data_IF_665670488545
#
_entry.id   IF_665670488545
#
_cell.length_a   1.000
_cell.length_b   1.000
_cell.length_c   1.000
_cell.angle_alpha   90.00
_cell.angle_beta   90.00
_cell.angle_gamma   90.00
#
_symmetry.space_group_name_H-M   'P 1'
#
loop_
_entity.id
_entity.type
_entity.pdbx_description
1 polymer ?
#
# COMPACT_ATOMS: atom_id res chain seq x y z
N UNK A 1 3.08 17.25 4.39
CA UNK A 1 4.08 18.48 4.07
C UNK A 1 3.74 19.23 5.28
N UNK A 2 2.37 19.56 5.51
CA UNK A 2 2.24 20.33 7.32
C UNK A 2 2.72 19.46 8.77
N UNK A 3 2.43 18.55 8.78
CA UNK A 3 3.47 17.88 9.81
C UNK A 3 5.01 17.90 9.91
N UNK A 4 5.47 18.14 8.69
CA UNK A 4 7.04 17.72 8.27
C UNK A 4 8.02 18.78 7.95
N UNK A 5 6.99 19.96 7.36
CA UNK A 5 7.75 21.50 6.99
C UNK A 5 7.86 21.22 5.43
N UNK A 6 8.47 22.03 5.08
CA UNK A 6 8.48 22.14 3.09
C UNK A 6 9.95 21.28 3.15
N UNK A 7 10.89 21.48 3.84
CA UNK A 7 12.43 20.74 3.18
C UNK A 7 12.38 19.21 4.09
N UNK A 8 12.61 19.38 5.07
CA UNK A 8 12.03 17.82 5.58
C UNK A 8 11.31 16.75 4.50
N UNK A 9 9.74 17.66 4.50
CA UNK A 9 8.88 16.78 4.02
C UNK A 9 8.89 16.29 2.22
N UNK A 10 9.37 17.71 1.69
CA UNK A 10 10.17 17.55 -0.06
C UNK A 10 11.12 16.46 0.08
N UNK A 11 12.25 16.56 1.10
CA UNK A 11 13.40 15.20 0.91
C UNK A 11 13.21 14.23 1.74
N UNK A 12 11.76 13.64 2.23
CA UNK A 12 11.21 12.46 2.57
C UNK A 12 10.53 11.86 1.65
N UNK A 13 10.10 12.93 0.84
CA UNK A 13 9.12 12.00 -0.09
C UNK A 13 10.17 11.39 -1.32
N UNK A 14 11.08 12.41 -1.25
CA UNK A 14 12.33 11.77 -2.77
C UNK A 14 12.87 10.99 -1.75
N UNK A 15 13.15 10.61 -0.68
CA UNK A 15 14.02 9.76 -0.18
C UNK A 15 13.04 8.34 -0.70
N UNK A 16 11.92 8.23 -0.11
CA UNK A 16 10.73 7.09 -0.38
C UNK A 16 10.33 7.06 -2.03
N UNK A 17 11.20 8.13 -2.62
CA UNK A 17 10.27 7.88 -3.92
C UNK A 17 11.71 6.93 -4.83
N UNK A 18 13.09 7.53 -3.86
CA UNK A 18 14.40 6.67 -4.59
C UNK A 18 14.25 5.27 -4.03
N UNK A 19 14.24 4.82 -2.78
CA UNK A 19 14.11 3.82 -2.00
C UNK A 19 13.04 2.82 -2.99
N UNK A 20 11.58 3.24 -3.69
CA UNK A 20 10.54 2.53 -4.05
C UNK A 20 11.12 2.25 -5.73
N UNK A 21 12.06 3.23 -5.90
CA UNK A 21 11.96 2.94 -7.59
C UNK A 21 13.25 1.78 -7.76
N UNK A 22 14.28 2.10 -6.27
CA UNK A 22 15.48 1.67 -6.58
C UNK A 22 14.88 -0.14 -6.19
N UNK A 23 13.75 -0.40 -5.19
CA UNK A 23 13.28 -1.55 -4.44
C UNK A 23 12.30 -2.24 -5.52
N UNK A 24 11.85 -1.27 -6.85
CA UNK A 24 10.62 -1.83 -8.00
C UNK A 24 11.76 -2.36 -9.07
N UNK A 25 12.74 -1.75 -9.00
CA UNK A 25 14.03 -2.25 -10.26
C UNK A 25 14.69 -3.83 -9.25
N UNK A 26 14.66 -3.83 -8.28
CA UNK A 26 15.34 -5.24 -7.70
C UNK A 26 13.71 -6.25 -7.44
N UNK A 27 12.63 -6.01 -7.70
CA UNK A 27 11.63 -6.57 -7.78
C UNK A 27 11.29 -7.37 -9.78
N UNK A 28 11.25 -6.37 -9.94
CA UNK A 28 11.51 -6.54 -11.84
C UNK A 28 12.34 -7.43 -11.81
N UNK A 29 13.23 -7.62 -11.39
CA UNK A 29 14.43 -8.49 -11.54
C UNK A 29 13.84 -10.06 -11.39
N UNK A 30 13.33 -9.93 -9.89
CA UNK A 30 12.97 -11.37 -9.29
C UNK A 30 11.83 -11.82 -9.93
N UNK A 31 11.21 -11.44 -10.99
CA UNK A 31 9.85 -11.97 -11.41
C UNK A 31 10.16 -13.43 -12.13
N UNK A 32 11.17 -14.08 -12.75
CA UNK A 32 11.26 -14.91 -13.26
C UNK A 32 13.05 -15.51 -12.49
N UNK A 33 12.82 -16.92 -12.27
CA UNK A 33 13.54 -17.78 -10.93
C UNK A 33 13.82 -18.95 -11.78
N UNK A 34 15.77 -19.30 -11.69
CA UNK A 34 16.91 -18.91 -11.22
C UNK A 34 17.40 -17.77 -11.90
N UNK A 35 17.16 -17.21 -12.98
CA UNK A 35 17.76 -15.93 -14.02
C UNK A 35 16.84 -15.09 -14.23
N UNK A 36 16.77 -14.09 -14.39
CA UNK A 36 16.08 -12.94 -14.46
C UNK A 36 15.48 -12.57 -16.11
N UNK A 37 16.45 -13.46 -16.71
CA UNK A 37 15.96 -13.29 -18.54
C UNK A 37 15.35 -14.45 -18.85
N UNK A 38 16.10 -16.06 -18.20
CA UNK A 38 15.56 -17.20 -19.06
C UNK A 38 14.92 -17.78 -17.93
N UNK A 39 14.65 -17.48 -16.37
CA UNK A 39 13.99 -18.43 -15.36
C UNK A 39 12.42 -18.56 -15.99
N UNK A 40 12.40 -19.43 -14.75
CA UNK A 40 10.46 -19.67 -14.70
C UNK A 40 10.02 -18.51 -14.18
N UNK A 41 8.83 -18.16 -14.96
CA UNK A 41 7.89 -17.24 -14.39
C UNK A 41 7.11 -17.07 -12.87
N UNK A 42 6.96 -16.03 -12.08
CA UNK A 42 6.46 -15.77 -10.78
C UNK A 42 5.13 -15.26 -10.73
N UNK A 43 3.82 -15.93 -10.91
CA UNK A 43 2.80 -15.16 -11.57
C UNK A 43 2.14 -13.87 -9.94
N UNK A 44 2.54 -14.25 -9.15
CA UNK A 44 2.25 -13.62 -8.02
C UNK A 44 3.18 -12.91 -6.91
N UNK A 45 2.99 -12.05 -6.19
CA UNK A 45 4.30 -11.72 -4.81
C UNK A 45 4.31 -12.97 -4.24
N UNK A 46 3.36 -13.66 -3.39
CA UNK A 46 3.20 -14.52 -2.68
C UNK A 46 3.86 -15.71 -3.62
N UNK A 47 3.98 -16.31 -4.68
CA UNK A 47 4.72 -16.73 -5.36
C UNK A 47 6.17 -16.90 -5.25
N UNK A 48 6.62 -15.32 -5.79
CA UNK A 48 7.83 -15.39 -6.11
C UNK A 48 8.52 -15.50 -4.69
N UNK A 49 7.76 -15.18 -3.84
CA UNK A 49 8.17 -15.21 -1.78
C UNK A 49 8.48 -16.56 -1.34
N UNK A 50 8.09 -17.23 -2.09
CA UNK A 50 7.89 -18.47 -1.59
C UNK A 50 8.86 -19.57 -2.63
N UNK A 51 8.92 -19.58 -3.79
CA UNK A 51 9.77 -20.19 -4.60
C UNK A 51 11.26 -19.57 -4.29
N UNK A 52 11.45 -18.13 -3.50
CA UNK A 52 12.87 -17.55 -3.96
C UNK A 52 13.46 -18.03 -2.21
N UNK A 53 12.80 -18.02 -1.05
CA UNK A 53 13.05 -17.78 0.41
C UNK A 53 12.64 -18.41 1.43
N UNK A 54 11.61 -19.42 0.97
CA UNK A 54 11.39 -20.88 1.54
C UNK A 54 11.10 -20.62 3.08
N UNK A 55 11.12 -19.51 4.00
CA UNK A 55 10.68 -19.28 5.13
C UNK A 55 10.14 -18.19 5.96
N UNK A 56 9.05 -18.14 6.81
CA UNK A 56 8.66 -16.93 7.71
C UNK A 56 9.40 -16.42 8.89
N UNK A 57 9.83 -15.03 8.99
CA UNK A 57 10.72 -15.14 10.18
C UNK A 57 9.62 -13.53 10.98
N UNK A 58 10.04 -13.22 12.35
CA UNK A 58 9.19 -12.41 12.96
C UNK A 58 10.36 -12.16 14.16
N UNK A 59 10.57 -10.89 14.69
CA UNK A 59 10.39 -10.45 16.09
C UNK A 59 10.45 -8.77 15.81
N UNK A 60 11.18 -8.11 17.49
CA UNK A 60 10.16 -6.80 17.62
C UNK A 60 11.54 -6.52 18.14
N UNK A 61 11.26 -5.12 18.74
CA UNK A 61 11.56 -3.58 18.66
C UNK A 61 12.09 -3.29 19.73
N UNK A 62 12.93 -2.07 20.04
CA UNK A 62 13.12 -0.68 20.79
C UNK A 62 14.13 0.29 20.94
N UNK A 63 13.47 1.38 20.87
CA UNK A 63 14.50 2.65 20.99
C UNK A 63 13.67 3.96 20.94
N UNK A 64 13.99 5.44 21.97
CA UNK A 64 12.97 6.82 21.97
C UNK A 64 13.81 8.01 22.15
N UNK A 65 13.37 9.18 21.26
CA UNK A 65 13.90 10.15 21.05
C UNK A 65 13.12 11.40 21.16
N UNK A 66 13.29 12.50 22.01
CA UNK A 66 12.29 13.46 21.85
C UNK A 66 12.61 14.60 21.24
N UNK A 67 11.85 15.93 21.30
CA UNK A 67 12.02 16.55 20.50
C UNK A 67 10.92 17.93 20.73
N UNK A 68 10.98 19.01 21.13
CA UNK A 68 10.23 20.60 20.66
C UNK A 68 9.34 20.84 19.52
N UNK A 69 8.63 21.55 19.57
CA UNK A 69 7.81 22.51 18.55
C UNK A 69 6.49 22.80 19.38
N UNK A 70 5.99 24.61 19.13
CA UNK A 70 5.09 25.42 20.09
C UNK A 70 3.79 25.04 19.26
N UNK A 71 2.82 25.16 20.95
CA UNK A 71 1.18 25.06 20.47
C UNK A 71 0.54 23.68 20.22
N UNK A 72 1.52 22.29 19.91
CA UNK A 72 1.41 21.29 20.04
C UNK A 72 2.58 20.68 21.34
N UNK A 73 2.63 19.93 22.33
CA UNK A 73 3.38 19.05 23.16
C UNK A 73 4.58 18.94 21.66
N UNK A 74 5.90 18.91 22.29
CA UNK A 74 7.06 18.32 21.18
C UNK A 74 6.81 16.49 21.25
N UNK A 75 6.27 16.30 21.95
CA UNK A 75 6.00 14.66 21.38
C UNK A 75 4.85 14.96 20.41
N UNK A 76 3.73 15.29 20.45
CA UNK A 76 2.61 15.10 19.83
C UNK A 76 3.39 15.70 18.44
N UNK A 77 4.13 16.44 18.26
CA UNK A 77 4.40 16.82 17.01
C UNK A 77 5.70 15.67 16.07
N UNK A 78 6.28 15.18 17.35
CA UNK A 78 7.11 13.93 16.72
C UNK A 78 6.46 12.59 16.18
N UNK A 79 5.22 12.42 17.33
CA UNK A 79 4.31 11.44 16.74
C UNK A 79 3.70 11.73 15.52
N UNK A 80 2.79 12.67 15.31
CA UNK A 80 2.28 13.58 13.58
C UNK A 80 3.66 13.09 12.74
N UNK A 81 5.06 13.43 12.84
CA UNK A 81 6.14 13.54 11.86
C UNK A 81 6.14 11.75 11.50
N UNK A 82 5.68 11.36 12.63
CA UNK A 82 5.84 9.53 12.32
C UNK A 82 4.49 8.88 11.33
N UNK A 83 3.23 9.68 11.74
CA UNK A 83 2.29 9.46 10.83
C UNK A 83 2.67 9.51 10.03
N UNK A 84 2.80 10.59 9.19
CA UNK A 84 3.08 11.49 8.20
C UNK A 84 3.97 10.04 7.62
N UNK A 85 5.21 9.52 7.98
CA UNK A 85 5.95 8.85 6.97
C UNK A 85 5.57 7.44 7.00
N UNK A 86 4.09 7.08 7.71
CA UNK A 86 3.28 5.93 7.77
C UNK A 86 2.51 6.24 6.51
N UNK A 87 2.18 7.20 6.33
CA UNK A 87 1.22 7.97 5.15
C UNK A 87 2.18 7.89 3.68
N UNK A 88 3.15 8.54 3.59
CA UNK A 88 3.80 8.04 3.15
C UNK A 88 4.24 7.17 2.33
N UNK A 89 4.78 6.20 3.02
CA UNK A 89 5.04 4.83 3.24
C UNK A 89 3.88 4.33 2.38
N UNK A 90 2.66 4.40 2.53
CA UNK A 90 1.58 3.51 2.12
C UNK A 90 1.58 4.59 0.30
N UNK A 91 1.79 5.64 0.62
CA UNK A 91 1.62 6.09 -1.31
C UNK A 91 2.71 5.33 -1.99
N UNK A 92 3.65 4.86 -1.32
CA UNK A 92 4.72 4.24 -2.15
C UNK A 92 4.67 2.76 -2.22
N UNK A 93 3.62 1.90 -1.63
CA UNK A 93 3.50 0.66 -1.94
C UNK A 93 3.18 0.00 -3.08
N UNK A 94 3.51 -0.09 -3.84
CA UNK A 94 3.25 -0.51 -4.98
C UNK A 94 3.60 -2.01 -5.53
N UNK A 95 4.53 -2.59 -4.80
CA UNK A 95 4.94 -3.97 -4.76
C UNK A 95 4.03 -4.84 -5.07
N UNK A 96 2.85 -5.16 -4.22
CA UNK A 96 2.09 -6.55 -4.61
C UNK A 96 1.17 -6.29 -5.90
N UNK A 97 0.95 -5.17 -6.90
CA UNK A 97 0.50 -5.06 -7.87
C UNK A 97 1.92 -4.78 -8.97
N UNK A 98 2.71 -4.80 -8.89
CA UNK A 98 3.78 -4.76 -9.56
C UNK A 98 3.87 -6.16 -10.65
N UNK A 99 4.08 -7.27 -9.46
CA UNK A 99 3.74 -8.65 -10.66
C UNK A 99 2.78 -8.83 -11.89
N UNK A 100 1.48 -8.44 -11.31
CA UNK A 100 0.11 -8.60 -11.57
C UNK A 100 0.49 -7.87 -12.96
N UNK A 101 0.83 -6.67 -12.96
CA UNK A 101 1.26 -5.80 -14.30
C UNK A 101 2.09 -6.26 -15.03
N UNK A 102 3.39 -6.64 -14.28
CA UNK A 102 4.51 -7.20 -15.22
C UNK A 102 3.97 -8.91 -15.58
N UNK A 103 3.05 -9.38 -15.28
CA UNK A 103 2.70 -10.44 -16.07
C UNK A 103 1.99 -10.22 -17.36
N UNK A 104 1.52 -9.21 -17.54
CA UNK A 104 0.45 -8.54 -19.13
C UNK A 104 1.53 -8.45 -19.72
N UNK A 105 3.31 -8.28 -19.45
CA UNK A 105 3.73 -7.73 -20.56
C UNK A 105 4.02 -8.36 -21.61
N UNK A 106 4.55 -8.15 -22.76
CA UNK A 106 4.96 -9.35 -23.78
C UNK A 106 6.31 -9.61 -23.47
N UNK A 107 6.40 -10.98 -23.77
CA UNK A 107 7.87 -11.98 -23.35
C UNK A 107 8.85 -11.27 -23.71
N UNK A 108 8.45 -10.43 -25.35
CA UNK A 108 9.86 -9.54 -25.72
C UNK A 108 9.41 -8.07 -25.98
N UNK A 109 10.71 -7.61 -25.91
CA UNK A 109 11.60 -7.40 -25.25
C UNK A 109 11.77 -8.18 -23.66
N UNK A 110 12.40 -8.19 -22.58
CA UNK A 110 12.13 -9.06 -21.80
C UNK A 110 11.35 -7.88 -20.92
N UNK A 111 10.26 -8.67 -20.06
CA UNK A 111 9.46 -8.31 -18.92
C UNK A 111 9.84 -6.92 -18.37
N UNK A 112 10.73 -7.38 -17.17
CA UNK A 112 11.77 -7.04 -16.77
C UNK A 112 12.44 -5.33 -17.08
N UNK A 113 12.91 -5.14 -18.14
CA UNK A 113 13.68 -3.92 -19.06
C UNK A 113 11.90 -3.09 -19.07
N UNK A 114 10.76 -3.65 -19.57
CA UNK A 114 10.05 -3.02 -19.88
C UNK A 114 9.26 -2.46 -18.90
N UNK A 115 9.09 -3.14 -17.33
CA UNK A 115 8.25 -3.07 -16.27
C UNK A 115 9.21 -2.01 -15.64
N UNK A 116 10.82 -1.94 -15.37
CA UNK A 116 11.73 -0.84 -15.43
C UNK A 116 11.58 0.51 -15.54
N UNK A 117 11.26 0.66 -16.70
CA UNK A 117 11.07 2.04 -17.87
C UNK A 117 9.83 2.35 -17.15
N UNK A 118 8.67 1.58 -17.02
CA UNK A 118 7.22 1.90 -16.63
C UNK A 118 7.44 2.21 -14.98
N UNK A 119 8.44 1.69 -14.52
CA UNK A 119 8.25 1.92 -13.02
C UNK A 119 9.09 3.27 -12.61
N UNK A 120 10.05 3.77 -13.27
CA UNK A 120 10.48 4.70 -13.38
C UNK A 120 9.69 5.88 -13.82
N UNK A 121 9.41 5.84 -14.67
CA UNK A 121 7.68 6.74 -15.54
C UNK A 121 6.89 7.15 -14.27
N UNK A 122 6.35 5.73 -13.94
CA UNK A 122 5.50 6.09 -13.25
C UNK A 122 5.65 6.37 -11.48
N UNK A 123 6.66 6.23 -11.18
CA UNK A 123 7.27 6.90 -9.87
C UNK A 123 7.75 8.33 -9.76
N UNK A 124 8.22 8.91 -11.38
CA UNK A 124 8.84 10.09 -11.39
C UNK A 124 7.32 10.87 -11.49
N UNK A 125 6.33 10.31 -12.38
CA UNK A 125 5.10 11.11 -12.30
C UNK A 125 4.53 10.83 -10.80
N UNK A 126 4.13 10.25 -10.56
CA UNK A 126 3.55 9.84 -8.75
C UNK A 126 4.59 11.00 -8.03
N UNK A 127 5.59 11.23 -7.86
CA UNK A 127 6.63 12.02 -6.75
C UNK A 127 6.31 13.39 -7.37
N UNK A 128 6.39 13.90 -8.85
CA UNK A 128 6.10 15.26 -9.23
C UNK A 128 5.24 15.69 -8.79
N UNK A 129 3.23 14.91 -8.53
CA UNK A 129 2.71 14.98 -8.47
C UNK A 129 2.22 15.37 -6.75
N UNK A 130 2.59 14.30 -6.38
CA UNK A 130 2.71 14.28 -4.70
C UNK A 130 3.45 15.44 -3.77
N UNK A 131 4.78 15.68 -4.57
CA UNK A 131 5.62 17.28 -4.23
C UNK A 131 4.96 18.44 -4.37
N UNK A 132 4.03 18.45 -5.60
CA UNK A 132 3.39 19.58 -6.24
C UNK A 132 2.12 19.53 -5.40
N UNK A 133 1.17 18.75 -5.07
CA UNK A 133 0.23 18.44 -4.26
C UNK A 133 0.72 19.22 -2.70
N UNK A 134 1.66 18.93 -2.13
CA UNK A 134 2.17 19.08 -0.50
C UNK A 134 2.54 20.30 -0.51
N UNK A 135 3.72 20.60 -1.56
CA UNK A 135 3.92 22.08 -1.76
C UNK A 135 3.01 23.14 -2.02
N UNK A 136 2.25 23.06 -2.87
CA UNK A 136 1.00 24.16 -2.91
C UNK A 136 -0.02 24.21 -1.95
N UNK A 137 -0.51 22.64 -1.33
CA UNK A 137 -1.50 22.86 -0.50
C UNK A 137 -0.46 23.37 1.02
N UNK A 138 0.54 23.33 1.49
CA UNK A 138 1.18 23.86 2.46
C UNK A 138 1.34 25.11 2.37
N UNK A 139 1.39 25.79 0.89
CA UNK A 139 1.58 27.15 0.67
C UNK A 139 0.27 28.15 0.98
N UNK A 140 -0.33 27.23 0.43
CA UNK A 140 -2.11 27.84 0.43
C UNK A 140 -2.51 27.70 2.30
N UNK A 141 -2.36 26.56 3.10
CA UNK A 141 -3.20 26.67 4.26
C UNK A 141 -2.09 26.44 5.34
N UNK A 142 -0.79 26.39 5.30
CA UNK A 142 0.55 26.52 6.33
C UNK A 142 0.34 25.96 6.84
N UNK A 143 0.67 25.46 8.54
CA UNK A 143 0.30 24.59 9.55
C UNK A 143 -1.01 24.18 10.03
N UNK A 144 -2.20 24.77 9.25
CA UNK A 144 -3.56 24.60 9.58
C UNK A 144 -4.00 24.01 8.66
N UNK A 145 -3.31 23.01 7.15
CA UNK A 145 -3.31 22.05 6.41
C UNK A 145 -4.23 20.74 7.05
N UNK A 146 -5.84 20.70 6.21
CA UNK A 146 -6.57 19.86 6.98
C UNK A 146 -6.06 18.43 6.41
N UNK A 147 -6.33 17.44 7.15
CA UNK A 147 -5.39 16.21 6.90
C UNK A 147 -6.11 15.38 5.31
N UNK A 148 -7.61 15.86 5.46
CA UNK A 148 -8.17 15.75 3.95
C UNK A 148 -8.92 17.21 3.31
N UNK A 149 -7.88 17.66 2.31
CA UNK A 149 -7.85 19.13 1.90
C UNK A 149 -9.22 19.17 1.18
N UNK A 150 -9.68 18.65 1.28
CA UNK A 150 -11.31 18.91 0.45
C UNK A 150 -12.38 19.14 1.00
N UNK A 151 -12.28 18.01 2.38
CA UNK A 151 -13.24 18.24 3.58
C UNK A 151 -13.34 19.72 4.13
N UNK A 152 -11.52 20.08 4.07
CA UNK A 152 -11.01 21.31 4.65
C UNK A 152 -11.69 22.73 3.90
N UNK A 153 -11.96 22.72 2.65
CA UNK A 153 -12.55 24.19 2.04
C UNK A 153 -14.38 24.51 2.26
N UNK A 154 -14.83 23.84 3.03
CA UNK A 154 -16.25 23.80 3.58
C UNK A 154 -16.81 23.95 2.47
N UNK A 155 -18.37 24.27 2.57
CA UNK A 155 -19.94 24.51 1.74
C UNK A 155 -19.71 26.04 1.36
N UNK A 156 -17.93 26.73 1.15
CA UNK A 156 -18.53 28.47 1.09
C UNK A 156 -18.30 29.26 0.28
N UNK A 157 -17.33 28.24 -0.67
CA UNK A 157 -17.01 28.92 -1.95
C UNK A 157 -17.20 28.52 -3.38
N UNK A 158 -17.01 27.27 -3.92
CA UNK A 158 -16.83 26.69 -5.01
C UNK A 158 -17.98 25.18 -4.86
N UNK A 159 -18.81 25.17 -4.40
CA UNK A 159 -19.21 23.65 -4.59
C UNK A 159 -18.73 22.43 -5.76
N UNK A 160 -18.92 23.18 -6.74
CA UNK A 160 -18.97 22.57 -8.21
C UNK A 160 -17.53 21.62 -8.43
N UNK A 161 -16.74 22.12 -7.83
CA UNK A 161 -15.10 21.80 -8.45
C UNK A 161 -14.59 20.57 -7.32
N UNK A 162 -15.65 21.22 -6.13
CA UNK A 162 -15.56 19.53 -4.87
C UNK A 162 -16.14 18.45 -5.12
N UNK A 163 -17.44 19.29 -5.69
CA UNK A 163 -18.13 17.95 -5.92
C UNK A 163 -17.86 17.06 -7.36
N UNK A 164 -17.11 17.67 -8.18
CA UNK A 164 -16.20 17.28 -9.41
C UNK A 164 -15.10 16.39 -8.78
N UNK A 165 -14.16 17.03 -8.20
CA UNK A 165 -12.87 16.00 -7.40
C UNK A 165 -13.61 14.83 -6.75
N UNK A 166 -14.83 15.05 -5.69
CA UNK A 166 -15.34 14.02 -4.78
C UNK A 166 -15.47 12.85 -5.96
N UNK A 167 -16.49 13.00 -7.31
CA UNK A 167 -17.04 12.47 -8.09
C UNK A 167 -15.42 12.07 -8.65
N UNK A 168 -14.46 12.46 -9.31
CA UNK A 168 -13.45 11.49 -9.76
C UNK A 168 -12.61 10.55 -8.79
N UNK A 169 -12.84 10.92 -7.47
CA UNK A 169 -11.94 10.48 -6.24
C UNK A 169 -12.75 8.64 -6.43
N UNK A 170 -14.32 9.34 -6.38
CA UNK A 170 -15.69 7.99 -6.10
C UNK A 170 -15.06 6.84 -7.57
N UNK A 171 -15.09 7.33 -8.63
CA UNK A 171 -14.42 6.66 -9.89
C UNK A 171 -12.92 5.79 -9.63
N UNK A 172 -12.33 6.78 -9.59
CA UNK A 172 -11.07 6.35 -9.19
C UNK A 172 -11.15 4.94 -7.29
N UNK A 173 -11.26 5.17 -6.77
CA UNK A 173 -11.82 4.21 -5.51
C UNK A 173 -12.34 3.43 -5.93
N UNK A 174 -13.60 3.23 -6.99
CA UNK A 174 -14.27 1.92 -7.49
C UNK A 174 -13.47 1.07 -8.08
N UNK A 175 -12.81 1.70 -8.86
CA UNK A 175 -11.56 1.04 -10.21
C UNK A 175 -10.55 0.32 -9.11
N UNK A 176 -10.38 0.87 -8.11
CA UNK A 176 -8.83 0.66 -6.82
C UNK A 176 -9.60 -0.32 -6.43
N UNK A 177 -10.51 -0.82 -5.96
CA UNK A 177 -11.69 -1.52 -5.38
C UNK A 177 -11.61 -2.98 -6.11
N UNK A 178 -11.93 -2.92 -7.17
CA UNK A 178 -11.71 -3.97 -7.75
C UNK A 178 -10.62 -4.42 -8.39
N UNK A 179 -9.34 -3.94 -8.50
CA UNK A 179 -7.87 -4.56 -8.88
C UNK A 179 -8.26 -5.17 -7.20
N UNK A 180 -8.08 -4.52 -6.16
CA UNK A 180 -7.06 -4.96 -4.83
C UNK A 180 -7.63 -5.79 -4.60
N UNK A 181 -9.34 -5.99 -4.57
CA UNK A 181 -10.31 -7.28 -4.10
C UNK A 181 -9.36 -8.34 -4.63
N UNK A 182 -9.56 -8.51 -5.82
CA UNK A 182 -9.71 -9.85 -6.54
C UNK A 182 -8.58 -10.71 -6.14
N UNK A 183 -7.27 -10.33 -5.82
CA UNK A 183 -6.50 -11.54 -5.25
C UNK A 183 -6.91 -12.60 -3.87
N UNK A 184 -7.36 -10.80 -3.14
CA UNK A 184 -7.96 -11.91 -1.45
C UNK A 184 -9.58 -12.64 -1.84
N UNK A 185 -10.48 -11.77 -2.71
CA UNK A 185 -11.33 -13.10 -3.65
C UNK A 185 -10.87 -14.52 -4.20
N UNK A 186 -9.39 -14.39 -4.64
CA UNK A 186 -9.14 -15.96 -5.46
C UNK A 186 -8.44 -16.60 -4.20
N UNK A 187 -8.08 -15.96 -3.41
CA UNK A 187 -7.34 -16.80 -2.10
C UNK A 187 -8.29 -17.72 -1.39
N UNK A 188 -9.71 -17.09 -1.02
CA UNK A 188 -10.10 -17.50 -0.54
C UNK A 188 -10.80 -18.67 -1.20
N UNK A 189 -11.50 -18.01 -2.14
CA UNK A 189 -12.08 -19.01 -3.37
C UNK A 189 -11.28 -20.39 -3.40
N UNK A 190 -10.22 -20.09 -3.88
CA UNK A 190 -9.30 -21.02 -4.29
C UNK A 190 -8.65 -22.54 -2.97
N UNK A 191 -8.94 -21.51 -1.80
CA UNK A 191 -8.78 -22.32 -0.72
C UNK A 191 -10.20 -22.88 -0.06
N UNK A 192 -11.30 -22.54 -0.15
CA UNK A 192 -12.69 -23.24 0.04
C UNK A 192 -12.28 -24.71 -1.23
N UNK A 193 -12.33 -24.19 -2.10
CA UNK A 193 -12.86 -25.30 -3.47
C UNK A 193 -11.78 -26.94 -3.08
N UNK A 194 -10.44 -26.19 -2.47
CA UNK A 194 -9.47 -27.37 -2.36
C UNK A 194 -10.14 -27.84 -0.54
N UNK A 195 -9.96 -26.82 -0.20
CA UNK A 195 -11.21 -27.59 1.58
C UNK A 195 -11.96 -28.32 1.77
N UNK A 196 -12.84 -27.77 0.84
CA UNK A 196 -14.52 -28.41 0.52
C UNK A 196 -14.46 -28.85 -0.84
N UNK A 197 -13.99 -29.69 -1.55
CA UNK A 197 -14.59 -30.11 -2.67
C UNK A 197 -15.61 -30.87 -3.12
N UNK A 198 -16.23 -31.60 -2.53
CA UNK A 198 -17.35 -32.49 -2.32
C UNK A 198 -18.67 -31.54 -2.17
N UNK A 199 -18.59 -30.22 -1.28
CA UNK A 199 -19.69 -29.04 -1.17
C UNK A 199 -20.40 -28.51 -2.47
N UNK A 200 -21.70 -29.12 -2.90
CA UNK A 200 -22.38 -28.35 -3.89
C UNK A 200 -22.14 -26.70 -3.42
N UNK A 201 -22.44 -26.65 -2.60
CA UNK A 201 -22.33 -24.65 -2.29
C UNK A 201 -21.34 -24.39 -3.10
N UNK A 202 -20.25 -24.87 -2.50
CA UNK A 202 -18.71 -24.21 -3.19
C UNK A 202 -18.20 -24.31 -4.56
N UNK A 203 -18.74 -26.07 -4.97
CA UNK A 203 -18.23 -26.43 -6.09
C UNK A 203 -19.20 -26.37 -7.66
N UNK A 204 -20.39 -26.02 -7.58
CA UNK A 204 -21.47 -26.06 -8.32
C UNK A 204 -21.40 -24.78 -8.69
N UNK A 205 -21.58 -24.46 -10.06
CA UNK A 205 -21.63 -23.48 -11.23
C UNK A 205 -23.24 -23.87 -11.21
N UNK A 206 -23.71 -22.34 -11.11
CA UNK A 206 -25.03 -22.85 -12.33
C UNK A 206 -24.98 -21.84 -13.17
N UNK A 207 -25.53 -22.22 -14.78
CA UNK A 207 -25.12 -21.26 -15.76
C UNK A 207 -26.13 -20.08 -16.20
N UNK A 208 -26.08 -18.63 -16.19
CA UNK A 208 -27.21 -17.92 -16.73
C UNK A 208 -27.19 -17.54 -17.53
N UNK A 209 -28.09 -17.60 -18.25
CA UNK A 209 -28.50 -16.98 -19.88
C UNK A 209 -29.38 -16.30 -19.74
N UNK A 210 -28.83 -14.75 -20.05
CA UNK A 210 -30.16 -14.16 -20.92
C UNK A 210 -30.05 -13.73 -22.08
N UNK A 211 -31.39 -13.64 -22.41
CA UNK A 211 -30.94 -13.36 -23.97
C UNK A 211 -30.74 -14.18 -25.12
N UNK A 212 -31.16 -15.41 -24.61
CA UNK A 212 -30.44 -16.51 -25.51
C UNK A 212 -29.15 -16.64 -25.68
N UNK A 213 -28.25 -15.90 -24.66
CA UNK A 213 -26.55 -16.10 -25.09
C UNK A 213 -26.38 -16.68 -23.04
N UNK A 214 -25.17 -17.50 -23.56
CA UNK A 214 -24.67 -17.65 -21.96
C UNK A 214 -23.64 -16.86 -21.59
N UNK A 215 -24.27 -16.01 -20.95
CA UNK A 215 -23.11 -15.07 -20.30
C UNK A 215 -21.90 -15.15 -19.28
N UNK A 216 -22.67 -15.74 -17.85
CA UNK A 216 -22.00 -16.14 -16.79
C UNK A 216 -22.21 -17.18 -16.33
N UNK A 217 -21.35 -17.65 -15.49
CA UNK A 217 -21.51 -19.06 -14.53
C UNK A 217 -21.76 -18.49 -13.00
N UNK A 218 -23.14 -18.15 -12.54
CA UNK A 218 -23.11 -18.06 -10.55
C UNK A 218 -22.56 -19.56 -9.85
N UNK A 219 -21.58 -18.91 -8.86
CA UNK A 219 -21.71 -19.79 -7.87
C UNK A 219 -22.30 -19.22 -6.24
N UNK A 220 -22.92 -19.95 -5.58
CA UNK A 220 -23.36 -19.30 -4.70
C UNK A 220 -22.70 -18.50 -3.01
N UNK A 221 -21.69 -19.78 -3.16
CA UNK A 221 -20.52 -19.45 -2.08
C UNK A 221 -19.90 -17.96 -2.80
N UNK A 222 -19.59 -18.07 -4.07
CA UNK A 222 -18.97 -16.51 -4.56
C UNK A 222 -19.81 -15.55 -4.13
N UNK A 223 -20.83 -15.50 -4.76
CA UNK A 223 -22.17 -14.17 -4.56
C UNK A 223 -21.93 -14.00 -3.04
N UNK A 224 -22.83 -15.00 -2.16
CA UNK A 224 -22.36 -15.13 -0.45
C UNK A 224 -21.43 -14.72 -0.03
N UNK A 225 -20.21 -15.11 -0.15
CA UNK A 225 -18.94 -14.39 0.36
C UNK A 225 -18.34 -12.93 0.09
N UNK A 226 -18.55 -12.86 -1.17
CA UNK A 226 -18.27 -11.27 -1.53
C UNK A 226 -18.94 -10.14 -1.13
N UNK A 227 -20.49 -10.92 -1.07
CA UNK A 227 -21.34 -9.42 -0.65
C UNK A 227 -21.07 -9.72 1.19
N UNK A 228 -21.16 -10.11 1.29
CA UNK A 228 -20.64 -10.65 3.27
C UNK A 228 -19.20 -9.58 3.27
N UNK A 229 -18.68 -9.82 2.53
CA UNK A 229 -16.76 -9.47 2.50
C UNK A 229 -16.99 -7.80 2.53
N UNK A 230 -18.01 -7.11 1.27
CA UNK A 230 -18.52 -5.89 1.57
C UNK A 230 -18.91 -5.51 2.54
N UNK A 231 -20.45 -6.08 3.18
CA UNK A 231 -21.01 -5.91 3.69
C UNK A 231 -19.80 -5.41 5.39
N UNK A 232 -18.86 -6.05 5.80
CA UNK A 232 -17.82 -6.16 6.61
C UNK A 232 -16.99 -5.34 6.38
N UNK A 233 -16.45 -5.21 5.46
CA UNK A 233 -15.75 -4.05 5.24
C UNK A 233 -16.15 -2.40 5.60
N UNK A 234 -17.41 -2.15 4.82
CA UNK A 234 -17.79 -0.88 5.20
C UNK A 234 -18.73 -0.87 6.64
N UNK A 235 -18.85 -2.20 7.40
CA UNK A 235 -19.03 -1.65 8.67
C UNK A 235 -18.01 -1.36 9.68
N UNK A 236 -16.51 -1.78 8.68
CA UNK A 236 -15.12 -1.25 9.77
C UNK A 236 -15.10 0.00 9.33
N UNK A 237 -15.35 0.48 8.33
CA UNK A 237 -15.00 1.97 7.56
C UNK A 237 -15.80 3.00 8.17
N UNK A 238 -17.08 2.82 8.77
CA UNK A 238 -18.44 3.38 9.44
C UNK A 238 -18.01 3.86 10.79
N UNK A 239 -17.24 2.70 11.36
CA UNK A 239 -16.83 2.40 12.56
C UNK A 239 -15.33 2.94 13.25
N UNK A 240 -14.37 2.91 12.33
CA UNK A 240 -13.63 3.61 12.71
C UNK A 240 -12.97 4.65 11.51
N UNK A 241 -13.32 6.29 11.46
CA UNK A 241 -13.32 7.39 10.53
C UNK A 241 -11.95 8.02 10.62
N UNK A 242 -10.81 6.87 10.80
CA UNK A 242 -9.59 7.68 11.33
C UNK A 242 -8.79 7.45 10.00
N UNK A 243 -9.21 8.15 9.01
CA UNK A 243 -8.50 7.89 7.50
C UNK A 243 -6.98 8.02 7.75
N UNK A 244 -6.34 8.95 8.14
CA UNK A 244 -5.02 9.04 8.27
C UNK A 244 -4.21 8.40 8.86
N UNK A 245 -4.40 7.85 10.04
CA UNK A 245 -4.18 7.11 11.14
C UNK A 245 -3.98 5.45 10.75
N UNK A 246 -5.04 5.45 10.11
CA UNK A 246 -5.07 3.82 9.76
C UNK A 246 -4.14 3.96 7.87
N UNK A 247 -4.48 4.65 7.58
CA UNK A 247 -3.42 4.76 6.63
C UNK A 247 -2.09 4.76 6.60
N UNK A 248 -1.86 5.59 7.89
CA UNK A 248 -0.21 5.36 8.14
C UNK A 248 -0.27 3.75 8.85
N UNK A 249 -0.98 3.56 9.41
CA UNK A 249 -0.84 2.08 10.27
C UNK A 249 -0.68 0.64 9.24
N UNK A 250 -1.68 0.93 7.52
CA UNK A 250 -1.32 0.14 6.78
C UNK A 250 -0.18 0.40 5.93
N UNK A 251 0.46 1.51 6.01
CA UNK A 251 1.93 2.20 5.15
C UNK A 251 2.79 1.34 6.21
N UNK A 252 2.80 1.72 7.57
CA UNK A 252 4.41 0.92 8.58
C UNK A 252 4.37 -0.36 8.36
N UNK A 253 2.87 -1.09 8.56
CA UNK A 253 3.15 -2.51 8.49
C UNK A 253 3.34 -3.11 7.14
N UNK A 254 3.01 -2.54 6.36
CA UNK A 254 2.63 -3.58 4.73
C UNK A 254 4.37 -2.99 4.30
N UNK A 255 5.04 -1.77 4.46
CA UNK A 255 5.89 -1.10 3.43
C UNK A 255 7.13 -1.86 3.71
N UNK A 256 7.79 -2.07 5.22
CA UNK A 256 9.10 -2.90 5.64
C UNK A 256 8.98 -4.50 4.59
N UNK A 257 7.98 -4.90 5.02
CA UNK A 257 8.31 -6.51 4.88
C UNK A 257 8.26 -6.68 3.09
N UNK A 258 7.06 -5.69 3.05
CA UNK A 258 6.61 -5.90 0.82
C UNK A 258 7.40 -5.16 0.59
N UNK A 259 7.44 -4.06 0.52
CA UNK A 259 8.07 -3.25 -0.09
C UNK A 259 9.72 -2.91 -0.10
N UNK A 260 10.31 -3.78 0.72
CA UNK A 260 11.95 -3.59 0.73
C UNK A 260 12.54 -4.91 1.81
N UNK A 261 12.07 -5.43 2.49
CA UNK A 261 12.56 -6.78 3.01
C UNK A 261 12.50 -7.78 1.86
N UNK A 262 11.65 -8.23 1.61
CA UNK A 262 11.06 -9.22 0.48
C UNK A 262 12.15 -9.18 -0.89
N UNK A 263 11.68 -7.99 -1.41
CA UNK A 263 12.24 -7.79 -2.50
C UNK A 263 14.08 -7.65 -2.09
N UNK A 264 14.56 -7.12 -1.44
CA UNK A 264 16.06 -6.96 -0.94
C UNK A 264 16.28 -8.59 -0.92
N UNK A 265 15.85 -9.13 -0.05
CA UNK A 265 16.09 -11.09 0.01
C UNK A 265 15.99 -12.11 -1.36
N UNK A 266 14.90 -11.59 -1.72
CA UNK A 266 15.07 -12.03 -3.10
C UNK A 266 16.12 -11.88 -3.91
N UNK A 267 16.48 -10.40 -4.40
CA UNK A 267 17.28 -10.12 -4.62
C UNK A 267 19.05 -10.79 -4.49
N UNK A 268 19.03 -10.79 -3.15
CA UNK A 268 20.39 -11.19 -2.68
C UNK A 268 20.32 -12.63 -3.33
N UNK A 269 19.23 -13.58 -3.04
CA UNK A 269 19.14 -15.33 -2.89
C UNK A 269 19.12 -15.47 -4.55
N UNK A 270 18.60 -14.70 -5.36
CA UNK A 270 18.43 -14.62 -6.81
C UNK A 270 20.00 -14.27 -7.22
N UNK A 271 21.08 -13.27 -6.96
CA UNK A 271 22.12 -13.08 -7.56
C UNK A 271 23.47 -13.97 -6.65
N UNK A 272 22.63 -14.73 -5.26
CA UNK A 272 23.94 -15.55 -5.18
C UNK A 272 24.71 -14.43 -4.10
N UNK A 273 24.43 -13.44 -3.91
CA UNK A 273 25.28 -12.44 -3.02
C UNK A 273 26.00 -12.81 -1.90
N UNK A 274 27.40 -12.80 -1.27
CA UNK A 274 27.97 -13.37 -0.91
C UNK A 274 27.65 -12.36 0.73
N UNK A 275 27.29 -13.12 1.71
CA UNK A 275 27.49 -12.63 3.24
C UNK A 275 29.01 -12.51 3.55
N UNK A 276 28.64 -10.80 3.68
CA UNK A 276 29.93 -10.20 3.94
C UNK A 276 30.64 -9.36 2.78
N UNK A 277 29.99 -9.48 1.84
CA UNK A 277 30.26 -8.09 1.01
C UNK A 277 29.77 -7.06 0.42
N UNK A 278 30.73 -5.36 0.85
CA UNK A 278 30.26 -4.52 1.29
C UNK A 278 28.78 -4.10 0.23
N UNK A 279 28.17 -5.16 -0.91
CA UNK A 279 26.80 -5.04 -1.56
C UNK A 279 25.87 -5.55 -0.14
N UNK A 280 26.43 -6.50 -0.04
CA UNK A 280 25.18 -7.65 0.84
C UNK A 280 24.99 -6.26 2.44
N UNK A 281 26.21 -5.99 2.64
CA UNK A 281 25.91 -5.06 3.80
C UNK A 281 25.25 -3.82 3.55
N UNK A 282 25.21 -3.19 2.73
CA UNK A 282 24.42 -2.31 2.31
C UNK A 282 22.82 -2.26 2.00
N UNK A 283 22.60 -3.58 1.15
CA UNK A 283 21.16 -4.19 1.20
C UNK A 283 20.72 -4.49 2.33
N UNK A 284 21.45 -4.75 3.23
CA UNK A 284 20.93 -5.04 5.14
C UNK A 284 20.33 -3.47 5.97
N UNK A 285 21.31 -2.87 5.35
CA UNK A 285 21.67 -1.61 6.29
C UNK A 285 20.61 -0.92 5.64
N UNK A 286 20.01 -0.85 3.93
CA UNK A 286 18.68 -0.31 3.59
C UNK A 286 17.59 -1.01 3.85
N UNK A 287 17.58 -2.36 4.63
CA UNK A 287 16.61 -3.22 5.24
C UNK A 287 15.86 -2.48 6.56
N UNK A 288 16.79 -2.66 7.22
CA UNK A 288 17.09 -1.79 8.72
C UNK A 288 17.03 -0.97 8.95
N UNK A 289 17.22 -0.18 7.98
CA UNK A 289 17.02 1.51 7.86
C UNK A 289 15.40 1.78 8.09
N UNK A 290 14.92 1.55 7.03
CA UNK A 290 13.69 0.63 6.39
C UNK A 290 12.34 0.46 7.63
N UNK A 291 12.72 -0.80 8.07
CA UNK A 291 12.45 -0.98 9.11
C UNK A 291 12.34 -0.07 10.57
N UNK A 292 13.25 0.55 10.87
CA UNK A 292 13.23 1.31 12.16
C UNK A 292 12.48 2.28 11.44
N UNK A 293 12.35 3.09 9.96
CA UNK A 293 11.03 3.72 10.00
C UNK A 293 9.67 3.51 9.49
N UNK A 294 10.08 1.85 9.58
CA UNK A 294 8.25 1.71 9.81
C UNK A 294 7.77 1.45 10.84
N UNK A 295 8.68 1.32 11.61
CA UNK A 295 8.29 0.86 13.37
C UNK A 295 8.03 2.25 14.21
N UNK A 296 8.83 3.26 13.85
CA UNK A 296 8.43 4.35 14.00
C UNK A 296 7.06 4.72 13.75
N UNK A 297 7.10 4.85 12.24
CA UNK A 297 5.49 5.14 11.62
C UNK A 297 4.41 4.66 12.44
N UNK A 298 4.61 3.12 12.56
CA UNK A 298 3.63 2.14 13.62
C UNK A 298 3.22 3.15 14.59
N UNK A 299 4.22 3.35 15.60
CA UNK A 299 4.25 3.85 16.96
C UNK A 299 3.60 5.21 16.85
N UNK A 300 3.63 6.00 15.63
CA UNK A 300 2.82 7.59 15.62
C UNK A 300 1.40 7.24 15.18
N UNK A 301 0.79 6.27 14.62
CA UNK A 301 -0.64 5.51 13.76
C UNK A 301 -1.03 4.74 15.36
N UNK A 302 -0.20 4.12 15.38
CA UNK A 302 -0.86 3.49 17.02
C UNK A 302 -1.14 4.78 18.63
N UNK A 303 -0.44 5.22 18.29
CA UNK A 303 -0.62 6.95 19.37
C UNK A 303 -2.08 7.77 18.72
N UNK A 304 -1.73 7.77 17.46
CA UNK A 304 -3.25 8.67 16.97
C UNK A 304 -4.59 8.29 17.05
N UNK A 305 -4.42 6.97 17.04
CA UNK A 305 -5.39 5.78 16.90
C UNK A 305 -6.01 5.69 18.42
N UNK A 306 -5.13 5.95 19.14
CA UNK A 306 -5.25 5.41 20.87
C UNK A 306 -5.98 7.19 21.01
N UNK A 307 -5.54 7.94 21.16
CA UNK A 307 -5.71 9.44 21.32
C UNK A 307 -7.46 9.71 20.68
N UNK A 308 -7.17 9.03 19.15
CA UNK A 308 -8.47 9.10 18.40
C UNK A 308 -9.89 8.55 18.63
N UNK A 309 -9.73 7.28 19.19
CA UNK A 309 -10.59 6.06 19.88
C UNK A 309 -11.06 6.76 21.21
N UNK A 310 -9.99 7.13 22.02
CA UNK A 310 -10.96 7.87 23.52
C UNK A 310 -11.63 9.03 23.30
N UNK A 311 -11.75 9.58 22.38
CA UNK A 311 -12.19 10.75 21.84
C UNK A 311 -13.67 10.56 21.08
N UNK A 312 -13.37 9.33 20.78
CA UNK A 312 -14.72 9.42 19.42
C UNK A 312 -15.86 8.63 20.41
N UNK A 313 -16.74 8.83 20.27
CA UNK A 313 -18.04 8.33 20.71
C UNK A 313 -18.88 7.96 19.23
N UNK A 314 -19.06 6.48 18.97
CA UNK A 314 -19.42 5.65 17.62
C UNK A 314 -20.67 6.26 17.26
N UNK A 315 -21.23 6.36 16.35
CA UNK A 315 -22.80 7.02 15.87
C UNK A 315 -23.58 7.88 16.49
N UNK A 316 -22.76 8.94 17.37
CA UNK A 316 -23.04 10.74 17.49
C UNK A 316 -22.92 11.20 16.77
N UNK A 317 -24.16 12.00 16.53
CA UNK A 317 -24.17 13.26 15.74
C UNK A 317 -23.63 14.54 16.27
N UNK A 318 -22.76 15.08 16.11
CA UNK A 318 -23.02 16.57 16.25
C UNK A 318 -24.17 17.57 16.06
N UNK A 319 -24.94 17.65 16.97
CA UNK A 319 -25.81 18.53 16.86
C UNK A 319 -25.59 20.02 16.39
#
# INVERSE_FOLDING_TARGET
MSQLGWIAGAGILLLFSAVSLYTANLLADCYRSPDPVTGKRNYSYMEAVKVTLGREGKTSIFARVHGHGVGLSAEDKVWRMFTAAGDIAFACMYAPVLFDIQDTLKSSPPESKVMKRASAMGVSVMTTFFVMCGCFGYAAFGDHAPENLLAGFGFHQTSWVIDLANFFIVVHLLCAYQLFTQPVFRVVETWARRRWPGSGFITSEYPISIYSKRLTTLNIFRLTWRTLFVVMVTMVALALPFFTDMIALMGSIGYWPIVVYFPVEMHIAQNKIPKRTARWAGLQLLSLLNLLISLAAASGAIQGLHKNLHTYKPFESKD
#
